data_IF_639076952124
#
_entry.id   IF_639076952124
#
_cell.length_a   1.000
_cell.length_b   1.000
_cell.length_c   1.000
_cell.angle_alpha   90.00
_cell.angle_beta   90.00
_cell.angle_gamma   90.00
#
_symmetry.space_group_name_H-M   'P 1'
#
loop_
_entity.id
_entity.type
_entity.pdbx_description
1 polymer ?
#
# COMPACT_ATOMS: atom_id res chain seq x y z
N UNK A 1 12.02 -16.32 24.20
CA UNK A 1 11.39 -14.81 24.04
C UNK A 1 11.24 -13.91 25.11
N UNK A 2 11.88 -12.92 24.76
CA UNK A 2 11.23 -11.82 26.28
C UNK A 2 10.32 -11.25 25.96
N UNK A 3 10.02 -10.96 24.39
CA UNK A 3 8.70 -10.38 23.92
C UNK A 3 8.98 -10.43 22.31
N UNK A 4 7.51 -10.88 22.15
CA UNK A 4 6.74 -10.91 20.79
C UNK A 4 5.91 -9.51 20.40
N UNK A 5 6.15 -8.96 19.43
CA UNK A 5 5.51 -7.93 18.62
C UNK A 5 5.18 -8.60 17.03
N UNK A 6 4.36 -8.89 16.82
CA UNK A 6 3.42 -8.97 15.55
C UNK A 6 2.81 -8.48 15.13
N UNK A 7 2.97 -7.67 13.74
CA UNK A 7 1.97 -6.76 13.03
C UNK A 7 1.79 -7.53 11.35
N UNK A 8 0.37 -7.88 11.30
CA UNK A 8 0.01 -9.04 10.17
C UNK A 8 -1.36 -7.70 9.59
N UNK A 9 -1.70 -7.94 8.02
CA UNK A 9 -2.38 -7.67 7.58
C UNK A 9 -3.63 -8.55 8.03
N UNK A 10 -4.88 -7.92 8.52
CA UNK A 10 -6.19 -8.55 9.41
C UNK A 10 -6.41 -8.75 10.09
N UNK A 11 -5.35 -8.48 11.18
CA UNK A 11 -5.03 -8.09 12.34
C UNK A 11 -6.15 -7.13 13.00
N UNK A 12 -7.03 -6.60 12.96
CA UNK A 12 -7.90 -5.39 13.03
C UNK A 12 -8.99 -5.76 14.35
N UNK A 13 -9.19 -6.95 14.28
CA UNK A 13 -10.58 -7.22 15.06
C UNK A 13 -9.90 -8.00 15.81
N UNK A 14 -10.47 -8.35 17.28
CA UNK A 14 -10.34 -8.76 18.90
C UNK A 14 -10.26 -10.34 18.73
N UNK A 15 -11.36 -10.76 17.90
CA UNK A 15 -10.76 -12.12 17.26
C UNK A 15 -9.73 -12.77 16.41
N UNK A 16 -9.58 -11.87 15.49
CA UNK A 16 -8.44 -12.19 14.75
C UNK A 16 -6.82 -12.10 15.73
N UNK A 17 -6.72 -10.93 16.33
CA UNK A 17 -5.52 -10.87 17.32
C UNK A 17 -5.48 -12.20 18.26
N UNK A 18 -6.75 -12.10 18.69
CA UNK A 18 -6.35 -13.54 20.15
C UNK A 18 -6.38 -14.51 19.25
N UNK A 19 -6.55 -15.30 18.16
CA UNK A 19 -6.25 -16.31 17.53
C UNK A 19 -4.70 -16.27 16.85
N UNK A 20 -4.21 -15.11 16.57
CA UNK A 20 -2.74 -15.41 16.19
C UNK A 20 -1.94 -15.14 17.54
N UNK A 21 -2.12 -14.73 18.89
CA UNK A 21 -1.67 -14.32 19.84
C UNK A 21 -1.92 -15.75 20.07
N UNK A 22 -2.56 -16.73 20.54
CA UNK A 22 -2.66 -17.98 20.77
C UNK A 22 -1.98 -19.10 19.89
N UNK A 23 -2.11 -19.04 18.89
CA UNK A 23 -0.68 -19.53 17.90
C UNK A 23 0.45 -19.32 18.18
N UNK A 24 1.02 -17.91 18.31
CA UNK A 24 2.34 -17.36 18.98
C UNK A 24 2.56 -18.37 20.31
N UNK A 25 1.83 -17.96 21.10
CA UNK A 25 2.49 -18.47 22.40
C UNK A 25 2.09 -20.59 22.46
N UNK A 26 1.23 -20.75 21.39
CA UNK A 26 1.42 -22.32 21.26
C UNK A 26 2.61 -23.12 20.41
N UNK A 27 3.43 -22.02 19.90
CA UNK A 27 4.73 -22.14 19.12
C UNK A 27 6.45 -21.88 19.72
N UNK A 28 5.79 -20.61 19.82
CA UNK A 28 7.17 -20.05 20.72
C UNK A 28 7.37 -20.25 22.37
N UNK A 29 8.33 -19.99 22.87
CA UNK A 29 8.35 -20.11 24.43
C UNK A 29 8.79 -18.34 24.87
N UNK A 30 7.56 -17.92 24.92
CA UNK A 30 7.59 -16.60 25.24
C UNK A 30 7.64 -15.78 26.75
N UNK A 31 8.44 -15.37 27.16
CA UNK A 31 8.03 -15.36 28.94
C UNK A 31 7.24 -13.88 29.46
N UNK A 32 7.41 -13.28 28.40
CA UNK A 32 7.20 -11.56 28.83
C UNK A 32 5.45 -11.55 27.72
N UNK A 33 5.41 -10.65 27.41
CA UNK A 33 4.56 -9.75 26.54
C UNK A 33 4.42 -10.27 24.95
N UNK A 34 2.97 -10.92 24.13
CA UNK A 34 2.81 -11.05 22.77
C UNK A 34 1.92 -10.00 22.00
N UNK A 35 2.59 -9.00 21.84
CA UNK A 35 1.95 -7.91 20.90
C UNK A 35 1.49 -8.27 19.93
N UNK A 36 -0.16 -8.65 19.37
CA UNK A 36 -0.49 -8.64 18.48
C UNK A 36 -0.83 -7.44 17.52
N UNK A 37 -1.25 -7.24 16.42
CA UNK A 37 -1.81 -5.53 16.27
C UNK A 37 -1.39 -5.24 14.12
N UNK A 38 -2.09 -4.89 13.64
CA UNK A 38 -2.14 -4.13 12.48
C UNK A 38 -0.80 -3.72 11.61
N UNK A 39 -0.59 -4.23 10.36
CA UNK A 39 0.29 -3.73 9.68
C UNK A 39 0.38 -2.00 9.50
N UNK A 40 -0.56 -1.43 9.72
CA UNK A 40 -1.20 -0.40 9.68
C UNK A 40 -0.24 0.38 11.29
N UNK A 41 -0.92 -0.08 12.71
CA UNK A 41 -0.10 0.80 13.22
C UNK A 41 1.74 0.49 12.69
N UNK A 42 2.25 -0.64 12.14
CA UNK A 42 3.72 -0.90 12.33
C UNK A 42 4.14 0.17 11.03
N UNK A 43 3.79 0.26 10.25
CA UNK A 43 3.62 1.48 9.38
C UNK A 43 3.73 2.78 9.84
N UNK A 44 3.04 3.00 10.63
CA UNK A 44 2.85 4.61 11.39
C UNK A 44 3.94 4.82 12.47
N UNK A 45 4.32 3.35 13.27
CA UNK A 45 5.15 4.01 13.99
C UNK A 45 6.93 3.73 13.30
N UNK A 46 6.66 2.79 11.79
CA UNK A 46 8.25 3.17 11.23
C UNK A 46 8.22 4.39 10.45
N UNK A 47 7.22 4.79 10.19
CA UNK A 47 6.88 6.40 9.40
C UNK A 47 6.79 7.47 10.69
N UNK A 48 6.24 7.65 11.77
CA UNK A 48 6.01 8.74 12.40
C UNK A 48 6.59 8.88 13.77
N UNK A 49 6.86 7.51 13.55
CA UNK A 49 8.20 7.27 15.36
C UNK A 49 7.18 8.03 16.73
N UNK A 50 7.22 8.51 16.90
CA UNK A 50 6.62 9.29 18.19
C UNK A 50 6.13 10.84 17.96
N UNK A 51 5.75 11.39 16.72
CA UNK A 51 5.31 12.11 16.25
C UNK A 51 4.07 12.07 15.94
N UNK A 52 3.42 13.04 15.64
CA UNK A 52 1.81 12.51 15.23
C UNK A 52 2.12 13.28 13.29
N UNK A 53 1.49 12.13 12.61
CA UNK A 53 1.69 11.98 11.04
C UNK A 53 0.11 11.30 10.70
N UNK A 54 0.47 11.54 9.46
CA UNK A 54 -0.60 10.83 8.82
C UNK A 54 0.23 9.07 7.87
N UNK A 55 0.35 8.55 8.30
CA UNK A 55 0.85 7.36 7.53
C UNK A 55 0.16 6.60 6.57
N UNK A 56 0.68 6.30 5.35
CA UNK A 56 -0.03 5.73 4.06
C UNK A 56 0.74 4.43 3.97
N UNK A 57 -0.10 3.31 3.41
CA UNK A 57 0.53 1.85 2.60
C UNK A 57 0.07 2.46 1.31
N UNK A 58 1.37 1.93 0.31
CA UNK A 58 0.96 1.44 -0.65
C UNK A 58 1.73 0.48 -1.43
N UNK A 59 1.40 -0.88 -1.74
CA UNK A 59 1.72 -1.65 -2.22
C UNK A 59 0.94 -2.54 -3.08
N UNK A 60 0.70 -3.88 -2.83
CA UNK A 60 -0.48 -4.54 -3.73
C UNK A 60 -1.80 -3.89 -3.32
N UNK A 61 -2.11 -3.52 -2.00
CA UNK A 61 -3.32 -2.94 -1.49
C UNK A 61 -2.76 -1.43 -0.87
N UNK A 62 -4.06 -0.36 -0.82
CA UNK A 62 -3.70 0.95 -0.11
C UNK A 62 -4.08 0.97 1.12
N UNK A 63 -3.74 1.20 2.12
CA UNK A 63 -4.48 1.83 3.21
C UNK A 63 -4.11 3.52 3.95
N UNK A 64 -4.38 4.21 5.00
CA UNK A 64 -3.65 5.58 5.38
C UNK A 64 -4.75 5.11 6.61
N UNK A 65 -3.66 6.07 7.51
CA UNK A 65 -4.20 6.39 9.31
C UNK A 65 -3.62 8.02 9.76
N UNK A 66 -4.48 8.67 10.67
CA UNK A 66 -3.95 9.71 11.45
C UNK A 66 -3.40 8.91 12.88
N UNK A 67 -2.20 9.33 12.63
CA UNK A 67 -1.37 8.38 14.20
C UNK A 67 -1.23 9.68 14.81
N UNK A 68 -1.20 10.10 16.46
CA UNK A 68 -1.22 10.72 17.25
C UNK A 68 0.47 11.12 18.09
N UNK A 69 1.75 9.96 17.48
CA UNK A 69 3.16 9.59 18.09
C UNK A 69 2.45 8.36 19.04
N UNK A 70 1.47 7.65 19.09
CA UNK A 70 1.40 6.52 20.06
C UNK A 70 0.27 5.83 19.23
N UNK A 71 -0.77 5.73 18.92
CA UNK A 71 -1.76 5.29 18.17
C UNK A 71 -2.40 5.90 17.01
N UNK A 72 -3.51 4.61 16.44
CA UNK A 72 -3.70 4.99 15.37
C UNK A 72 -5.21 5.61 15.93
N UNK A 73 -5.45 7.27 15.52
CA UNK A 73 -6.60 7.80 16.25
C UNK A 73 -7.93 7.66 14.94
N UNK A 74 -7.39 7.92 13.82
CA UNK A 74 -8.40 7.22 12.51
C UNK A 74 -8.05 6.44 11.75
N UNK A 75 -8.99 6.14 10.86
CA UNK A 75 -8.33 5.05 9.76
C UNK A 75 -9.28 5.14 9.04
N UNK A 76 -8.98 5.93 7.94
CA UNK A 76 -10.06 5.72 6.33
C UNK A 76 -10.19 4.46 5.87
N UNK A 77 -11.46 3.68 6.04
CA UNK A 77 -11.43 2.04 5.53
C UNK A 77 -10.74 1.84 4.02
N UNK A 78 -10.11 1.26 3.48
CA UNK A 78 -9.43 0.77 2.41
C UNK A 78 -10.15 0.89 1.53
N UNK A 79 -11.45 -0.43 1.68
CA UNK A 79 -12.56 -0.76 0.98
C UNK A 79 -12.06 -2.04 -0.15
N UNK A 80 -10.34 -2.35 -0.32
CA UNK A 80 -10.05 -2.94 -1.18
C UNK A 80 -10.43 -2.44 -2.86
N UNK A 81 -9.41 -3.50 -3.75
CA UNK A 81 -8.84 -2.89 -5.24
C UNK A 81 -10.58 -3.13 -6.01
N UNK A 82 -11.31 -3.65 -5.39
CA UNK A 82 -12.57 -3.38 -6.51
C UNK A 82 -13.15 -1.79 -6.19
N UNK A 83 -13.42 -1.85 -4.67
CA UNK A 83 -14.44 -0.15 -4.42
C UNK A 83 -13.53 0.90 -3.94
N UNK A 84 -11.99 0.31 -3.65
CA UNK A 84 -11.45 1.55 -3.29
C UNK A 84 -9.64 1.10 -3.72
N UNK A 85 -8.62 1.00 -2.68
CA UNK A 85 -7.62 0.90 -2.81
C UNK A 85 -6.81 1.75 -3.78
N UNK A 86 -7.67 2.99 -4.15
CA UNK A 86 -6.45 4.00 -4.84
C UNK A 86 -4.76 4.37 -4.63
N UNK A 87 -4.02 4.22 -5.73
CA UNK A 87 -3.09 4.57 -5.84
C UNK A 87 -2.43 3.15 -5.76
N UNK A 88 -3.10 2.08 -5.33
CA UNK A 88 -2.27 0.29 -4.86
C UNK A 88 -1.92 -0.24 -5.93
N UNK A 89 -0.95 -0.99 -6.31
CA UNK A 89 -0.49 -1.92 -7.35
C UNK A 89 -1.51 -2.56 -8.28
N UNK A 90 -2.49 -2.88 -7.19
CA UNK A 90 -3.63 -4.09 -7.73
C UNK A 90 -4.85 -2.89 -8.97
N UNK A 91 -5.00 -1.78 -8.56
CA UNK A 91 -6.12 -0.70 -8.67
C UNK A 91 -5.23 -0.21 -10.22
N UNK A 92 -3.67 0.07 -10.20
CA UNK A 92 -3.07 0.30 -10.90
C UNK A 92 -3.30 -0.87 -11.94
N UNK A 93 -3.03 -1.65 -11.74
CA UNK A 93 -2.89 -3.18 -13.13
C UNK A 93 -4.63 -3.22 -13.77
N UNK A 94 -5.40 -2.99 -12.47
CA UNK A 94 -6.76 -2.88 -12.87
C UNK A 94 -7.11 -1.95 -14.05
N UNK A 95 -6.70 -0.73 -13.98
CA UNK A 95 -6.95 0.23 -14.86
C UNK A 95 -6.00 0.18 -16.07
N UNK A 96 -4.60 -0.27 -15.65
CA UNK A 96 -3.92 -0.30 -17.31
C UNK A 96 -4.68 -2.01 -18.06
N UNK A 97 -4.68 -2.80 -17.59
CA UNK A 97 -5.59 -3.85 -17.93
C UNK A 97 -6.84 -3.76 -18.93
N UNK A 98 -7.90 -2.71 -18.34
CA UNK A 98 -8.92 -1.90 -18.34
C UNK A 98 -8.66 -1.46 -20.04
N UNK A 99 -7.62 -0.85 -20.23
CA UNK A 99 -7.58 0.41 -21.14
C UNK A 99 -6.29 -0.41 -22.11
N UNK A 100 -5.95 -1.14 -21.56
CA UNK A 100 -4.66 -1.99 -23.18
C UNK A 100 -5.68 -2.81 -23.57
N UNK A 101 -6.90 -3.55 -22.93
CA UNK A 101 -7.95 -4.65 -23.75
C UNK A 101 -8.57 -4.15 -24.31
N UNK A 102 -8.92 -2.97 -24.11
CA UNK A 102 -10.11 -1.77 -24.77
C UNK A 102 -9.62 -0.55 -25.83
N UNK A 103 -8.01 -0.75 -25.87
CA UNK A 103 -7.17 0.25 -26.95
C UNK A 103 -7.45 1.43 -26.59
N UNK A 104 -7.04 1.80 -25.33
CA UNK A 104 -7.18 2.88 -25.05
C UNK A 104 -5.88 3.38 -24.94
N UNK A 105 -4.82 2.73 -25.04
CA UNK A 105 -3.48 2.72 -24.73
C UNK A 105 -2.39 3.32 -26.42
N UNK A 106 -1.18 3.95 -26.44
CA UNK A 106 -0.38 4.24 -27.27
C UNK A 106 -0.30 3.15 -28.09
N UNK A 107 -0.33 3.55 -29.09
CA UNK A 107 -0.19 1.77 -30.51
C UNK A 107 1.04 1.14 -30.34
N UNK A 108 0.74 -0.58 -30.16
CA UNK A 108 2.16 -1.04 -30.02
C UNK A 108 2.70 -1.24 -28.63
N UNK A 109 1.63 -0.34 -27.23
CA UNK A 109 1.73 -0.99 -26.17
C UNK A 109 0.81 -2.24 -25.60
N UNK A 110 -0.05 -2.50 -26.05
CA UNK A 110 -0.81 -3.67 -25.93
C UNK A 110 0.04 -4.91 -26.16
N UNK A 111 0.39 -5.01 -27.71
CA UNK A 111 1.52 -5.89 -28.35
C UNK A 111 2.63 -6.20 -27.27
N UNK A 112 3.28 -5.21 -26.90
CA UNK A 112 4.63 -5.18 -25.94
C UNK A 112 3.93 -5.64 -24.23
N UNK A 113 3.09 -5.32 -24.15
CA UNK A 113 2.10 -5.82 -22.60
C UNK A 113 1.89 -7.42 -22.43
N UNK A 114 1.27 -7.67 -23.19
CA UNK A 114 0.88 -9.25 -23.77
C UNK A 114 2.11 -10.08 -23.97
N UNK A 115 3.29 -9.49 -24.64
CA UNK A 115 4.22 -10.28 -25.11
C UNK A 115 5.22 -10.39 -23.63
N UNK A 116 5.36 -9.31 -23.33
CA UNK A 116 5.83 -9.00 -21.49
C UNK A 116 5.86 -10.48 -20.78
N UNK A 117 4.14 -10.09 -20.80
CA UNK A 117 3.68 -11.10 -19.47
C UNK A 117 3.63 -12.83 -19.94
N UNK A 118 3.86 -12.96 -21.21
CA UNK A 118 2.86 -14.23 -22.05
C UNK A 118 1.90 -14.96 -21.93
N UNK A 119 1.00 -13.32 -22.17
CA UNK A 119 -0.54 -13.48 -21.77
C UNK A 119 -1.35 -12.98 -22.80
N UNK A 120 -2.38 -13.73 -22.85
CA UNK A 120 -3.82 -13.69 -23.67
C UNK A 120 -4.97 -12.73 -23.20
N UNK A 121 -5.72 -11.64 -23.77
CA UNK A 121 -6.73 -11.63 -23.03
C UNK A 121 -7.64 -12.18 -22.38
N UNK A 122 -7.72 -13.75 -23.48
CA UNK A 122 -8.53 -14.51 -22.56
C UNK A 122 -8.14 -14.90 -21.23
N UNK A 123 -6.82 -15.30 -20.94
CA UNK A 123 -5.86 -15.55 -19.35
C UNK A 123 -6.00 -15.00 -18.74
N UNK A 124 -5.87 -12.99 -19.02
CA UNK A 124 -5.94 -12.30 -18.16
C UNK A 124 -7.29 -11.85 -17.45
N UNK A 125 -8.95 -12.28 -18.85
CA UNK A 125 -10.09 -12.29 -17.82
C UNK A 125 -10.47 -13.54 -17.07
N UNK A 126 -10.11 -14.70 -17.09
CA UNK A 126 -9.80 -15.89 -16.45
C UNK A 126 -9.36 -15.81 -15.40
N UNK A 127 -7.74 -15.85 -15.13
CA UNK A 127 -7.21 -15.11 -13.88
C UNK A 127 -7.94 -13.88 -12.94
N UNK A 128 -8.50 -12.53 -13.30
CA UNK A 128 -9.20 -12.02 -12.70
C UNK A 128 -10.71 -12.02 -12.07
N UNK A 129 -11.30 -12.76 -12.86
CA UNK A 129 -12.58 -13.28 -12.39
C UNK A 129 -12.97 -14.14 -12.11
N UNK A 130 -11.96 -15.82 -12.30
CA UNK A 130 -12.12 -17.22 -12.16
C UNK A 130 -10.78 -17.68 -11.28
N UNK A 131 -9.84 -17.17 -11.33
CA UNK A 131 -8.50 -17.64 -10.14
C UNK A 131 -8.47 -16.52 -8.92
N UNK A 132 -7.71 -17.86 -8.02
CA UNK A 132 -7.62 -16.82 -6.58
C UNK A 132 -6.66 -15.80 -6.77
N UNK A 133 -6.62 -14.66 -5.48
CA UNK A 133 -5.58 -13.29 -5.37
C UNK A 133 -5.68 -12.50 -6.94
N UNK A 134 -7.29 -12.20 -7.50
CA UNK A 134 -6.95 -11.58 -8.41
C UNK A 134 -6.40 -9.91 -8.28
N UNK A 135 -5.96 -9.58 -6.94
CA UNK A 135 -5.43 -8.42 -6.49
C UNK A 135 -3.83 -8.20 -6.68
N UNK A 136 -3.18 -9.59 -6.40
CA UNK A 136 -1.70 -9.91 -6.69
C UNK A 136 -1.48 -10.04 -8.12
N UNK A 137 -2.18 -10.44 -8.65
CA UNK A 137 -2.52 -10.89 -10.26
C UNK A 137 -2.32 -9.57 -10.78
N UNK A 138 -2.96 -8.45 -10.85
CA UNK A 138 -3.29 -7.08 -10.98
C UNK A 138 -1.85 -6.48 -10.88
N UNK A 139 -1.63 -6.27 -9.17
CA UNK A 139 -0.47 -5.53 -8.82
C UNK A 139 0.87 -6.32 -9.83
N UNK A 140 1.00 -7.35 -10.00
CA UNK A 140 2.33 -7.63 -10.59
C UNK A 140 2.18 -7.26 -11.72
N UNK A 141 1.74 -6.22 -12.37
CA UNK A 141 1.77 -5.58 -13.41
C UNK A 141 2.46 -4.42 -13.61
N UNK A 142 2.31 -4.09 -12.19
CA UNK A 142 2.71 -2.21 -11.57
C UNK A 142 4.40 -2.09 -12.33
N UNK A 143 5.33 -3.94 -13.09
CA UNK A 143 6.96 -3.55 -13.47
C UNK A 143 6.61 -2.56 -15.17
N UNK A 144 5.49 -3.11 -15.40
CA UNK A 144 5.47 -2.41 -16.76
C UNK A 144 5.26 -0.65 -16.89
N UNK A 145 4.03 -0.46 -15.96
CA UNK A 145 3.61 0.67 -15.51
C UNK A 145 5.33 1.51 -15.43
N UNK A 146 6.19 1.51 -14.67
CA UNK A 146 7.13 2.19 -14.07
C UNK A 146 8.36 2.06 -15.31
N UNK A 147 8.32 0.83 -16.27
CA UNK A 147 9.14 1.11 -17.09
C UNK A 147 8.47 1.67 -18.63
N UNK A 148 7.50 2.48 -18.33
CA UNK A 148 6.95 3.04 -19.68
C UNK A 148 5.93 4.19 -19.00
N UNK A 149 6.76 4.94 -17.94
CA UNK A 149 6.44 6.18 -17.28
C UNK A 149 6.47 7.32 -18.74
N UNK A 150 7.41 7.35 -19.30
CA UNK A 150 7.54 8.37 -20.48
C UNK A 150 6.53 8.62 -21.21
N UNK A 151 5.46 7.32 -21.21
CA UNK A 151 4.15 7.36 -22.60
C UNK A 151 3.24 8.17 -21.57
N UNK A 152 3.04 9.55 -22.31
CA UNK A 152 1.89 10.23 -21.54
C UNK A 152 1.00 9.65 -21.02
N UNK A 153 -0.31 8.59 -21.52
CA UNK A 153 -1.08 7.93 -21.22
C UNK A 153 -0.77 7.20 -20.21
N UNK A 154 0.35 6.41 -19.82
CA UNK A 154 0.28 6.09 -19.06
C UNK A 154 0.75 6.41 -17.32
N UNK A 155 1.44 8.08 -17.57
CA UNK A 155 2.28 8.53 -16.65
C UNK A 155 0.98 9.32 -15.68
N UNK A 156 -0.33 9.58 -17.00
CA UNK A 156 -1.72 10.50 -16.76
C UNK A 156 -2.52 9.74 -15.24
N UNK A 157 -2.26 8.01 -16.45
CA UNK A 157 -3.08 6.91 -15.33
C UNK A 157 -2.64 6.88 -13.83
N UNK A 158 -1.11 7.04 -13.96
CA UNK A 158 -0.59 6.75 -12.50
C UNK A 158 -0.91 8.07 -11.74
N UNK A 159 -0.70 9.18 -12.20
CA UNK A 159 -1.09 10.50 -11.81
C UNK A 159 -1.95 10.98 -11.19
N UNK A 160 -3.26 10.10 -11.91
CA UNK A 160 -4.79 10.49 -11.38
C UNK A 160 -5.35 9.11 -10.76
N UNK A 161 -4.45 8.55 -10.22
CA UNK A 161 -4.93 7.06 -9.23
C UNK A 161 -3.95 7.76 -7.81
N UNK A 162 -3.18 8.24 -8.01
CA UNK A 162 -2.37 8.84 -6.96
C UNK A 162 -3.46 10.26 -6.51
N UNK A 163 -3.41 11.24 -7.20
CA UNK A 163 -4.25 11.98 -6.95
C UNK A 163 -5.80 11.91 -5.91
N UNK A 164 -6.32 10.48 -6.63
CA UNK A 164 -7.98 9.85 -6.02
C UNK A 164 -7.34 9.48 -4.88
N UNK A 165 -6.39 8.87 -4.43
CA UNK A 165 -6.05 8.37 -3.12
C UNK A 165 -5.78 9.31 -2.10
N UNK A 166 -4.97 10.63 -2.54
CA UNK A 166 -4.88 11.65 -1.60
C UNK A 166 -6.09 12.67 -1.42
N UNK A 167 -7.23 12.55 -1.94
CA UNK A 167 -8.54 12.98 -2.01
C UNK A 167 -9.42 11.83 -1.49
N UNK A 168 -9.59 11.25 -1.59
CA UNK A 168 -10.36 9.90 -0.85
C UNK A 168 -9.78 9.61 0.37
N UNK A 169 -8.73 9.42 0.73
CA UNK A 169 -8.00 8.98 2.04
C UNK A 169 -7.08 10.07 2.71
N UNK A 170 -6.20 10.55 2.15
CA UNK A 170 -5.08 11.74 3.23
C UNK A 170 -6.23 13.01 3.54
N UNK A 171 -7.25 14.00 2.33
CA UNK A 171 -7.57 14.69 2.61
C UNK A 171 -9.09 14.77 3.44
N UNK A 172 -9.58 13.24 4.20
CA UNK A 172 -10.04 13.23 5.21
C UNK A 172 -9.92 13.46 6.62
N UNK A 173 -7.90 13.37 6.85
CA UNK A 173 -7.34 14.35 8.26
C UNK A 173 -6.82 15.43 7.88
N UNK A 174 -6.71 15.84 8.92
CA UNK A 174 -5.83 17.14 9.49
C UNK A 174 -4.47 17.10 8.20
N UNK A 175 -4.51 16.94 6.84
CA UNK A 175 -3.57 17.37 6.52
C UNK A 175 -2.91 18.53 6.05
N UNK A 176 -3.39 19.26 6.32
CA UNK A 176 -3.11 20.88 6.03
C UNK A 176 -1.93 20.80 7.64
N UNK A 177 -2.20 20.36 8.42
CA UNK A 177 -1.33 20.63 9.30
C UNK A 177 0.26 19.28 9.57
N UNK A 178 -0.24 18.22 9.56
CA UNK A 178 0.39 16.89 9.65
C UNK A 178 0.93 16.57 8.56
N UNK A 179 2.65 16.14 8.64
CA UNK A 179 3.60 15.62 7.29
C UNK A 179 2.63 14.15 7.13
N UNK A 180 2.60 13.56 5.64
CA UNK A 180 2.34 12.69 5.30
C UNK A 180 3.32 11.89 4.41
N UNK A 181 3.22 11.02 5.03
CA UNK A 181 4.23 9.35 5.16
C UNK A 181 3.84 8.34 4.34
N UNK A 182 4.57 7.96 3.07
CA UNK A 182 4.65 6.81 2.55
C UNK A 182 5.23 5.37 2.61
N UNK A 183 4.76 4.21 2.80
CA UNK A 183 5.30 3.10 2.85
C UNK A 183 4.84 2.28 1.75
N UNK A 184 6.21 1.16 1.02
CA UNK A 184 5.44 0.47 0.17
C UNK A 184 6.23 0.21 -1.36
N UNK A 185 5.97 -0.42 -1.99
CA UNK A 185 6.98 -0.83 -3.20
C UNK A 185 6.46 0.21 -4.67
N UNK A 186 5.05 0.23 -4.13
CA UNK A 186 4.31 1.01 -5.24
C UNK A 186 4.80 3.00 -4.75
N UNK A 187 4.91 2.91 -3.53
CA UNK A 187 5.32 4.44 -2.91
C UNK A 187 6.15 4.91 -3.37
N UNK A 188 7.86 3.73 -3.20
CA UNK A 188 8.86 3.89 -3.78
C UNK A 188 9.05 4.00 -5.19
N UNK A 189 8.43 3.12 -5.92
CA UNK A 189 9.33 3.28 -7.28
C UNK A 189 8.28 4.10 -7.73
N UNK A 190 7.45 4.66 -7.55
CA UNK A 190 6.76 5.99 -8.45
C UNK A 190 6.79 6.95 -7.19
N UNK A 191 7.78 7.18 -6.34
CA UNK A 191 7.93 8.00 -5.44
C UNK A 191 8.01 9.42 -6.22
N UNK A 192 8.38 9.83 -7.53
CA UNK A 192 8.45 11.17 -7.84
C UNK A 192 7.22 11.57 -8.43
N UNK A 193 6.48 10.76 -8.89
CA UNK A 193 4.62 11.04 -9.44
C UNK A 193 3.93 10.64 -8.10
N UNK A 194 4.34 10.52 -7.41
CA UNK A 194 3.79 10.23 -5.83
C UNK A 194 4.04 11.78 -5.33
N UNK A 195 5.45 12.41 -4.84
CA UNK A 195 5.42 13.48 -4.91
C UNK A 195 4.66 14.97 -6.02
N UNK A 196 4.54 14.71 -6.73
CA UNK A 196 4.10 15.13 -7.68
C UNK A 196 2.80 15.92 -7.82
N UNK A 197 2.16 14.13 -7.48
CA UNK A 197 0.34 14.65 -6.83
C UNK A 197 0.62 15.29 -5.63
N UNK A 198 1.24 14.75 -4.48
CA UNK A 198 1.30 15.45 -3.09
C UNK A 198 1.60 17.22 -3.44
N UNK A 199 2.33 17.76 -4.39
CA UNK A 199 2.40 18.98 -4.82
C UNK A 199 1.32 19.84 -5.48
N UNK A 200 0.27 18.94 -6.58
CA UNK A 200 -1.20 19.58 -7.20
C UNK A 200 -1.69 19.67 -6.55
N UNK A 201 -2.06 18.28 -5.27
CA UNK A 201 -2.62 18.39 -4.13
C UNK A 201 -3.03 19.11 -3.13
N UNK A 202 -1.55 20.08 -2.83
CA UNK A 202 -1.34 20.80 -1.68
C UNK A 202 -0.99 19.80 -0.56
N UNK A 203 -0.48 18.60 -0.90
CA UNK A 203 -0.35 17.44 0.43
C UNK A 203 1.17 18.38 0.83
N UNK A 204 1.41 18.49 2.55
CA UNK A 204 3.03 18.18 2.64
C UNK A 204 3.49 16.70 2.68
N UNK A 205 4.08 16.54 1.61
CA UNK A 205 4.73 15.21 1.36
C UNK A 205 5.89 15.22 2.36
N UNK A 206 5.92 14.10 3.45
CA UNK A 206 6.89 13.48 4.15
C UNK A 206 8.02 12.40 3.49
N UNK A 207 8.02 11.51 4.40
CA UNK A 207 9.29 10.44 4.03
C UNK A 207 8.82 9.60 3.51
N UNK A 208 8.91 8.89 2.04
CA UNK A 208 8.68 7.65 1.62
C UNK A 208 9.81 6.67 1.59
N UNK A 209 9.38 5.45 2.11
CA UNK A 209 10.26 4.51 2.25
C UNK A 209 9.71 3.10 1.74
N UNK A 210 11.06 2.45 1.13
CA UNK A 210 10.41 0.86 0.18
C UNK A 210 9.55 0.17 0.62
N UNK A 211 9.78 -0.77 2.16
CA UNK A 211 9.07 -1.83 2.65
C UNK A 211 9.68 -1.50 4.13
N UNK A 212 8.22 -1.88 4.90
CA UNK A 212 8.31 -2.10 6.44
C UNK A 212 8.80 -2.98 6.74
N UNK A 213 9.56 -4.28 6.41
CA UNK A 213 9.94 -5.62 6.78
C UNK A 213 11.48 -5.53 6.95
N UNK A 214 12.12 -4.74 6.35
CA UNK A 214 13.47 -4.35 6.51
C UNK A 214 14.40 -3.37 7.51
N UNK A 215 13.11 -2.48 8.02
CA UNK A 215 14.04 -0.88 8.72
C UNK A 215 12.84 -0.81 9.88
N UNK A 216 11.98 -1.95 10.46
CA UNK A 216 11.35 -1.83 11.73
C UNK A 216 12.57 -2.05 12.80
N UNK A 217 13.62 -1.13 13.53
CA UNK A 217 13.74 -0.59 14.06
C UNK A 217 12.65 -0.21 15.37
N UNK A 218 12.21 -1.35 15.80
CA UNK A 218 11.12 -1.21 16.98
C UNK A 218 11.95 -0.60 18.29
N UNK A 219 11.26 0.76 18.32
CA UNK A 219 11.92 1.15 19.66
C UNK A 219 12.05 0.06 20.56
N UNK A 220 13.39 -0.42 20.66
CA UNK A 220 13.50 -1.57 21.95
C UNK A 220 13.74 -0.18 22.83
N UNK A 221 12.87 0.12 23.61
CA UNK A 221 13.70 0.19 25.15
C UNK A 221 14.82 -0.65 25.69
N UNK A 222 15.70 -0.43 24.70
CA UNK A 222 16.99 -0.93 25.76
C UNK A 222 17.63 -0.08 26.60
N UNK A 223 16.99 -0.29 28.09
CA UNK A 223 17.82 -0.29 29.40
C UNK A 223 18.28 -1.15 29.56
N UNK A 224 19.93 -0.77 29.62
CA UNK A 224 20.60 -1.46 29.68
C UNK A 224 21.13 -0.59 31.22
#
# INVERSE_FOLDING_TARGET
FEAVHFYGAGCAFPDKIETMRKAIASHLQVSGEIEVSTDMLAAARSLCGHQPGIACIMGTGSNSCYYDGKNIVTNVSPLGFILGDEGSGAVLGKLLVGDILKNQMTPGLKEKFLEQFNLTPAEIIDRVYRKPFPNRFLASFSPFLVQHLDEPVIRELVLNSFKKFLKRNVMQYDYQHAPVHFIGSVAFYYRELLSEACKIMGVHLGTIIPVSYTHLTLPTNSRV
#
